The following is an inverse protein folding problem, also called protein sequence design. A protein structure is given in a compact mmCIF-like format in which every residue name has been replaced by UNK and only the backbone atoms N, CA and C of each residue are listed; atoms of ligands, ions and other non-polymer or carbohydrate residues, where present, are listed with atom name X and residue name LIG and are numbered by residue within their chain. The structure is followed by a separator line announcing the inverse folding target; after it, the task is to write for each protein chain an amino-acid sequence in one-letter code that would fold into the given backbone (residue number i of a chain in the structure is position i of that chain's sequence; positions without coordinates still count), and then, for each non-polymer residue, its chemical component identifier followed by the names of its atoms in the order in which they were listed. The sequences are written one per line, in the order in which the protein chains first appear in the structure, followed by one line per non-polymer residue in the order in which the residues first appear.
data_IF_145095498883
#
_entry.id   IF_145095498883
#
_cell.length_a   1.000
_cell.length_b   1.000
_cell.length_c   1.000
_cell.angle_alpha   90.00
_cell.angle_beta   90.00
_cell.angle_gamma   90.00
#
_symmetry.space_group_name_H-M   'P 1'
#
loop_
_entity.id
_entity.type
_entity.pdbx_description
1 polymer ?
#
# COMPACT_ATOMS: atom_id res chain seq x y z
N UNK A 1 1.75 -18.90 -4.52
CA UNK A 1 0.83 -18.70 -3.37
C UNK A 1 0.95 -19.69 -2.05
N UNK A 2 1.15 -19.71 -1.34
CA UNK A 2 1.19 -21.03 -0.37
C UNK A 2 1.15 -20.21 1.14
N UNK A 3 1.07 -21.47 2.06
CA UNK A 3 1.23 -20.78 3.30
C UNK A 3 2.23 -21.32 4.05
N UNK A 4 2.81 -20.60 5.22
CA UNK A 4 4.12 -20.80 5.91
C UNK A 4 3.66 -21.67 7.79
N UNK A 5 4.79 -22.50 7.88
CA UNK A 5 4.77 -23.29 9.22
C UNK A 5 5.62 -21.67 10.14
N UNK A 6 6.34 -20.71 9.58
CA UNK A 6 6.60 -20.20 10.38
C UNK A 6 6.21 -18.20 10.38
N UNK A 7 4.93 -18.30 10.74
CA UNK A 7 4.13 -16.79 10.60
C UNK A 7 4.58 -16.13 10.76
N UNK A 8 5.55 -16.08 11.86
CA UNK A 8 6.13 -14.55 12.13
C UNK A 8 7.34 -14.07 10.75
N UNK A 9 7.21 -14.63 9.78
CA UNK A 9 7.64 -14.23 8.40
C UNK A 9 6.79 -13.60 7.44
N UNK A 10 5.20 -13.76 7.64
CA UNK A 10 4.55 -12.81 7.13
C UNK A 10 4.48 -11.43 7.47
N UNK A 11 4.60 -10.70 6.31
CA UNK A 11 4.81 -8.82 6.33
C UNK A 11 6.12 -8.63 6.25
N UNK A 12 7.01 -10.20 6.49
CA UNK A 12 8.55 -9.34 6.05
C UNK A 12 9.15 -9.93 4.73
N UNK A 13 10.14 -9.46 4.42
CA UNK A 13 11.22 -9.68 3.30
C UNK A 13 12.02 -11.18 3.38
N UNK A 14 11.10 -11.93 4.06
CA UNK A 14 11.85 -13.36 3.89
C UNK A 14 11.99 -14.38 3.54
N UNK A 15 11.33 -14.12 1.87
CA UNK A 15 10.78 -15.52 0.86
C UNK A 15 11.77 -14.97 -0.12
N UNK A 16 12.46 -15.77 -1.32
CA UNK A 16 12.89 -16.03 -2.01
C UNK A 16 12.20 -15.90 -3.80
N UNK A 17 11.07 -14.88 -3.14
CA UNK A 17 9.85 -14.44 -4.39
C UNK A 17 8.69 -15.41 -4.30
N UNK A 18 8.62 -15.91 -3.66
CA UNK A 18 7.38 -16.88 -3.16
C UNK A 18 6.22 -15.91 -2.14
N UNK A 19 4.90 -15.55 -2.85
CA UNK A 19 4.04 -14.96 -1.63
C UNK A 19 3.98 -15.90 -0.96
N UNK A 20 3.73 -15.54 0.68
CA UNK A 20 3.72 -16.40 1.94
C UNK A 20 2.03 -16.23 2.71
N UNK A 21 1.20 -16.34 3.06
CA UNK A 21 -0.30 -16.72 4.30
C UNK A 21 -0.03 -17.19 5.14
N UNK A 22 -1.04 -16.72 6.36
CA UNK A 22 -1.11 -17.19 7.12
C UNK A 22 -1.59 -19.03 7.11
N UNK A 23 -1.35 -19.62 7.69
CA UNK A 23 -2.12 -21.40 7.50
C UNK A 23 -3.41 -20.69 7.22
N UNK A 24 -4.01 -20.47 8.05
CA UNK A 24 -5.71 -20.15 8.52
C UNK A 24 -5.99 -19.18 7.12
N UNK A 25 -5.18 -18.35 6.29
CA UNK A 25 -5.67 -17.67 5.42
C UNK A 25 -5.30 -18.21 4.46
N UNK A 26 -4.64 -19.63 3.96
CA UNK A 26 -3.74 -19.95 2.80
C UNK A 26 -5.36 -20.75 2.59
N UNK A 27 -5.77 -21.70 3.58
CA UNK A 27 -6.85 -22.45 3.80
C UNK A 27 -8.21 -21.58 3.31
N UNK A 28 -8.28 -20.87 3.49
CA UNK A 28 -9.56 -19.57 3.25
C UNK A 28 -9.56 -20.11 1.62
N UNK A 29 -7.90 -19.21 1.35
CA UNK A 29 -7.81 -18.79 0.02
C UNK A 29 -8.18 -20.08 -0.72
N UNK A 30 -7.42 -21.20 -0.56
CA UNK A 30 -7.67 -22.62 -1.25
C UNK A 30 -8.91 -22.65 -1.45
N UNK A 31 -10.04 -22.32 -0.45
CA UNK A 31 -11.67 -23.43 -0.80
C UNK A 31 -12.29 -22.16 -2.04
N UNK A 32 -11.79 -20.68 -1.98
CA UNK A 32 -12.50 -20.26 -2.46
C UNK A 32 -12.09 -19.28 -3.65
N UNK A 33 -10.88 -19.69 -4.37
CA UNK A 33 -10.23 -19.76 -5.59
C UNK A 33 -10.39 -20.72 -7.05
N UNK A 34 -10.78 -20.47 -7.58
CA UNK A 34 -11.14 -21.36 -9.21
C UNK A 34 -9.56 -22.04 -9.79
N UNK A 35 -9.11 -22.43 -9.97
CA UNK A 35 -8.35 -22.91 -11.32
C UNK A 35 -8.78 -22.37 -12.25
N UNK A 36 -7.62 -21.27 -12.37
CA UNK A 36 -7.52 -20.18 -13.96
C UNK A 36 -7.62 -18.87 -13.32
N UNK A 37 -8.12 -18.85 -11.85
CA UNK A 37 -8.21 -17.40 -11.50
C UNK A 37 -7.15 -16.25 -11.60
N UNK A 38 -6.81 -15.22 -12.25
CA UNK A 38 -6.24 -14.33 -12.91
C UNK A 38 -5.20 -14.16 -11.38
N UNK A 39 -3.61 -13.57 -11.24
CA UNK A 39 -3.06 -13.28 -10.07
C UNK A 39 -2.41 -11.86 -10.87
N UNK A 40 -2.69 -11.02 -10.37
CA UNK A 40 -1.98 -9.87 -10.71
C UNK A 40 -1.18 -9.35 -9.84
N UNK A 41 -0.11 -9.02 -9.73
CA UNK A 41 1.06 -8.60 -9.16
C UNK A 41 0.93 -7.09 -8.99
N UNK A 42 0.98 -5.66 -8.45
CA UNK A 42 1.14 -4.50 -8.42
C UNK A 42 1.87 -3.80 -7.40
N UNK A 43 2.85 -3.15 -7.51
CA UNK A 43 3.75 -2.19 -6.96
C UNK A 43 3.63 -1.00 -6.48
N UNK A 44 2.30 -0.81 -5.53
CA UNK A 44 1.46 0.51 -5.32
C UNK A 44 1.52 1.20 -3.84
N UNK A 45 3.05 2.01 -3.64
CA UNK A 45 2.97 2.10 -2.08
C UNK A 45 1.67 3.30 -2.07
N UNK A 46 1.38 4.00 -2.82
CA UNK A 46 0.56 5.26 -2.78
C UNK A 46 -1.19 4.71 -3.34
N UNK A 47 -2.06 4.28 -2.85
CA UNK A 47 -3.38 4.34 -3.23
C UNK A 47 -4.42 5.60 -2.43
N UNK A 48 -5.32 5.73 -3.76
CA UNK A 48 -6.45 7.03 -3.41
C UNK A 48 -7.53 6.25 -3.63
N UNK A 49 -8.52 6.97 -3.07
CA UNK A 49 -9.52 6.31 -3.07
C UNK A 49 -11.25 7.66 -2.53
N UNK A 50 -11.83 7.15 -3.42
CA UNK A 50 -13.10 7.89 -2.73
C UNK A 50 -14.03 7.13 -1.73
N UNK A 51 -14.60 7.97 -0.78
CA UNK A 51 -15.32 7.54 0.34
C UNK A 51 -16.32 8.78 1.00
N UNK A 52 -17.45 8.36 0.62
CA UNK A 52 -18.46 9.76 1.14
C UNK A 52 -18.48 10.68 1.06
N UNK A 53 -18.25 10.90 -0.57
CA UNK A 53 -18.06 11.89 -1.10
C UNK A 53 -16.89 12.88 -0.83
N UNK A 54 -15.44 12.19 0.11
CA UNK A 54 -14.58 12.88 0.07
C UNK A 54 -12.97 11.42 -0.05
N UNK A 55 -12.28 12.25 -1.01
CA UNK A 55 -10.79 11.47 -1.51
C UNK A 55 -9.88 11.28 -0.26
N UNK A 56 -9.29 10.14 -0.49
CA UNK A 56 -8.58 9.75 0.52
C UNK A 56 -6.89 9.43 -0.25
N UNK A 57 -6.02 9.33 0.88
CA UNK A 57 -4.76 8.68 0.03
C UNK A 57 -4.35 7.69 1.38
N UNK A 58 -3.94 7.07 0.59
CA UNK A 58 -3.17 5.80 1.92
C UNK A 58 -1.96 5.57 1.26
N UNK A 59 -0.90 5.45 1.52
CA UNK A 59 0.69 5.89 1.73
C UNK A 59 1.66 4.65 2.52
N UNK A 60 2.24 4.24 2.20
CA UNK A 60 3.08 3.13 2.88
C UNK A 60 4.70 3.12 2.29
N UNK A 61 5.62 2.59 2.71
CA UNK A 61 6.84 2.70 2.46
C UNK A 61 7.05 2.22 1.05
N UNK A 62 8.02 2.50 0.01
CA UNK A 62 8.13 1.86 -0.93
C UNK A 62 8.71 0.36 -0.51
N UNK A 63 8.88 -0.34 -1.50
CA UNK A 63 9.81 -1.79 -1.69
C UNK A 63 11.19 -1.65 -1.32
N UNK A 64 11.75 -0.71 -1.84
CA UNK A 64 13.66 -0.07 -1.21
C UNK A 64 13.20 0.75 0.37
N UNK A 65 12.56 1.65 0.97
CA UNK A 65 12.83 2.08 2.08
C UNK A 65 11.80 0.93 2.96
N UNK A 66 11.43 -0.12 2.43
CA UNK A 66 11.28 -1.71 3.26
C UNK A 66 12.12 -2.21 3.83
N UNK A 67 13.14 -2.22 2.49
CA UNK A 67 14.03 -2.94 2.72
C UNK A 67 15.42 -2.45 3.50
N UNK A 68 15.35 -0.91 3.59
CA UNK A 68 15.99 -0.16 4.52
C UNK A 68 15.48 -0.03 6.11
N UNK A 69 14.20 -0.17 5.88
CA UNK A 69 13.21 -0.20 7.10
C UNK A 69 14.04 -1.90 7.97
N UNK A 70 14.15 -2.76 7.34
CA UNK A 70 14.63 -3.80 7.92
C UNK A 70 15.87 -4.38 7.86
N UNK A 71 16.64 -3.75 6.89
CA UNK A 71 18.35 -3.35 7.43
C UNK A 71 19.02 -2.39 8.76
N UNK A 72 18.15 -1.28 8.52
CA UNK A 72 18.79 -0.72 9.60
C UNK A 72 17.52 -0.04 10.68
N UNK A 73 16.31 -0.64 10.36
CA UNK A 73 15.64 -0.17 11.64
C UNK A 73 15.06 1.03 11.33
N UNK A 74 15.52 1.68 10.33
CA UNK A 74 14.72 3.02 9.62
C UNK A 74 15.11 3.43 8.48
N UNK A 75 14.14 4.48 7.93
CA UNK A 75 14.51 4.76 6.32
C UNK A 75 14.17 6.18 6.51
N UNK A 76 14.88 6.71 5.17
CA UNK A 76 14.61 8.30 5.19
C UNK A 76 13.39 7.98 3.84
N UNK A 77 12.12 8.72 3.69
CA UNK A 77 10.98 8.66 3.03
C UNK A 77 10.84 9.41 2.21
N UNK A 78 11.42 9.50 0.94
CA UNK A 78 11.16 9.82 -0.09
C UNK A 78 9.89 10.23 -0.71
N UNK A 79 9.93 11.29 -1.65
CA UNK A 79 9.01 11.70 -2.26
C UNK A 79 8.19 10.80 -3.71
N UNK A 80 7.24 10.45 -3.50
CA UNK A 80 6.37 9.41 -4.49
C UNK A 80 6.30 10.28 -6.03
N UNK A 81 7.35 9.68 -7.10
CA UNK A 81 6.97 10.76 -8.43
C UNK A 81 5.48 10.43 -9.01
N UNK A 82 5.24 11.48 -9.59
CA UNK A 82 3.71 11.69 -10.25
C UNK A 82 2.77 11.82 -9.43
N UNK A 83 2.67 11.52 -7.89
CA UNK A 83 1.99 11.73 -7.11
C UNK A 83 0.98 12.72 -7.03
N UNK A 84 1.58 13.87 -7.46
CA UNK A 84 0.89 15.29 -7.84
C UNK A 84 0.02 15.31 -8.60
N UNK A 85 0.35 14.68 -9.67
CA UNK A 85 -0.64 14.73 -11.10
C UNK A 85 -1.77 13.40 -10.52
N UNK A 86 -1.02 12.40 -9.91
CA UNK A 86 -2.25 11.34 -9.73
C UNK A 86 -3.15 11.74 -8.73
N UNK A 87 -3.08 12.57 -7.89
CA UNK A 87 -3.82 13.52 -7.00
C UNK A 87 -5.26 14.25 -8.18
N UNK A 88 -4.34 15.01 -8.40
CA UNK A 88 -5.25 15.71 -9.40
C UNK A 88 -6.19 15.47 -10.31
N UNK A 89 -5.72 14.53 -11.11
CA UNK A 89 -6.73 13.17 -11.89
C UNK A 89 -7.68 12.67 -11.35
N UNK A 90 -6.97 12.32 -9.99
CA UNK A 90 -8.58 11.07 -9.00
C UNK A 90 -8.84 12.61 -8.31
N UNK A 91 -9.14 13.34 -7.96
CA UNK A 91 -9.58 14.91 -7.88
C UNK A 91 -10.68 14.92 -8.68
N UNK A 92 -10.46 15.62 -10.08
CA UNK A 92 -10.92 16.02 -11.05
C UNK A 92 -11.34 17.62 -10.83
N UNK A 93 -12.68 17.39 -10.76
CA UNK A 93 -13.45 18.87 -10.65
C UNK A 93 -13.21 19.29 -9.14
N UNK A 94 -13.08 18.27 -8.40
CA UNK A 94 -12.73 18.40 -6.96
C UNK A 94 -11.28 18.90 -6.64
N UNK A 95 -10.32 18.98 -7.28
CA UNK A 95 -9.10 19.56 -7.45
C UNK A 95 -8.88 21.03 -6.43
N UNK A 96 -10.04 21.87 -6.23
CA UNK A 96 -9.91 23.19 -5.49
C UNK A 96 -10.31 22.51 -3.69
N UNK A 97 -10.41 21.35 -3.60
CA UNK A 97 -10.69 20.87 -2.29
C UNK A 97 -9.61 20.44 -1.73
N UNK A 98 -8.48 19.79 -2.39
CA UNK A 98 -7.24 19.28 -2.06
C UNK A 98 -6.76 20.14 -0.72
N UNK A 99 -6.65 19.31 0.57
CA UNK A 99 -5.67 19.98 1.87
C UNK A 99 -4.35 19.09 1.37
N UNK A 100 -3.48 19.95 0.42
CA UNK A 100 -2.06 19.62 0.19
C UNK A 100 -1.42 19.56 1.61
N UNK A 101 -1.42 20.19 2.52
CA UNK A 101 -0.84 19.66 3.67
C UNK A 101 -1.19 18.29 4.16
N UNK A 102 -2.23 18.04 4.16
CA UNK A 102 -2.68 16.47 4.36
C UNK A 102 -2.05 15.33 3.52
N UNK A 103 -1.63 15.73 2.54
CA UNK A 103 -1.15 15.14 1.34
C UNK A 103 0.42 15.02 1.67
N UNK A 104 0.65 15.87 1.99
CA UNK A 104 2.34 16.19 2.79
C UNK A 104 2.34 15.48 4.28
N UNK A 105 1.54 15.39 4.71
CA UNK A 105 2.40 14.59 6.31
C UNK A 105 1.42 13.16 5.92
N UNK A 106 0.69 12.89 5.14
CA UNK A 106 0.20 11.25 4.72
C UNK A 106 1.59 10.61 3.74
N UNK A 107 2.29 11.48 2.59
CA UNK A 107 3.81 10.65 2.25
C UNK A 107 5.06 10.98 2.80
N UNK A 108 4.70 12.18 4.20
CA UNK A 108 6.20 11.73 4.91
C UNK A 108 5.63 10.95 6.20
N UNK A 109 4.94 10.35 6.59
CA UNK A 109 4.45 9.15 7.45
C UNK A 109 4.75 7.99 6.99
N UNK A 110 3.83 7.67 5.85
CA UNK A 110 3.57 6.66 5.28
C UNK A 110 2.95 5.64 6.33
N UNK A 111 2.02 6.07 7.01
CA UNK A 111 1.49 5.35 7.95
C UNK A 111 0.43 3.82 7.33
N UNK A 112 0.38 4.01 6.22
CA UNK A 112 -0.92 3.01 6.10
C UNK A 112 -2.10 2.77 6.42
N UNK A 113 -2.40 4.22 6.63
CA UNK A 113 -4.00 4.59 7.33
C UNK A 113 -4.36 5.70 6.28
N UNK A 114 -5.43 4.97 6.09
CA UNK A 114 -5.94 6.20 5.03
C UNK A 114 -6.90 7.05 5.35
N UNK A 115 -5.88 8.58 5.15
CA UNK A 115 -6.40 10.03 4.84
C UNK A 115 -6.67 10.77 4.43
N UNK A 116 -7.87 11.30 4.95
CA UNK A 116 -8.78 12.39 3.49
C UNK A 116 -8.24 13.75 3.49
N UNK A 117 -7.86 14.10 2.19
CA UNK A 117 -7.15 14.95 1.69
C UNK A 117 -8.40 15.73 0.89
N UNK A 118 -9.34 15.97 0.68
CA UNK A 118 -10.80 17.11 0.62
C UNK A 118 -10.97 17.35 1.80
N UNK A 119 -11.32 19.11 1.27
CA UNK A 119 -12.38 19.15 2.89
C UNK A 119 -13.14 20.21 1.41
#
# INVERSE_FOLDING_TARGET
IHGTNKPYGIGRRVSSGCIRLYPEDIERLFDTVKIGSPVMVVDQAVKLGWAGGELYIEAHPTVAEGDELEEKGWYTPTPVPGLKERILDAAGRHAARIDWPAVARAEQTKRGIPVQITQ
#
